data_IF_463860003718
#
_entry.id   IF_463860003718
#
_cell.length_a   1.000
_cell.length_b   1.000
_cell.length_c   1.000
_cell.angle_alpha   90.00
_cell.angle_beta   90.00
_cell.angle_gamma   90.00
#
_symmetry.space_group_name_H-M   'P 1'
#
loop_
_entity.id
_entity.type
_entity.pdbx_description
1 polymer ?
#
# COMPACT_ATOMS: atom_id res chain seq x y z
N UNK A 1 15.87 3.02 -11.02
CA UNK A 1 15.42 2.29 -10.16
C UNK A 1 15.07 2.31 -8.58
N UNK A 2 13.88 1.78 -7.96
CA UNK A 2 13.39 2.43 -6.66
C UNK A 2 14.94 2.03 -5.65
N UNK A 3 14.64 2.65 -4.76
CA UNK A 3 15.21 2.30 -3.26
C UNK A 3 14.12 1.19 -2.88
N UNK A 4 14.40 0.28 -3.18
CA UNK A 4 13.34 -1.43 -2.40
C UNK A 4 13.99 -0.78 -0.52
N UNK A 5 13.27 -0.41 0.28
CA UNK A 5 13.04 -0.56 1.61
C UNK A 5 12.73 -2.36 1.88
N UNK A 6 12.71 -2.38 3.07
CA UNK A 6 13.15 -3.81 3.98
C UNK A 6 11.87 -4.60 3.74
N UNK A 7 10.79 -4.20 3.86
CA UNK A 7 9.38 -4.44 3.62
C UNK A 7 9.25 -5.21 2.29
N UNK A 8 9.61 -4.72 1.40
CA UNK A 8 9.74 -4.88 -0.25
C UNK A 8 10.82 -5.96 -0.54
N UNK A 9 11.96 -6.00 0.09
CA UNK A 9 13.14 -7.30 0.30
C UNK A 9 12.53 -8.18 0.77
N UNK A 10 12.20 -8.21 1.84
CA UNK A 10 11.57 -9.13 2.45
C UNK A 10 10.39 -10.17 1.52
N UNK A 11 9.27 -9.16 1.32
CA UNK A 11 8.60 -10.32 0.32
C UNK A 11 9.12 -11.03 -0.67
N UNK A 12 9.97 -10.27 -1.66
CA UNK A 12 10.62 -10.56 -2.62
C UNK A 12 11.70 -12.07 -2.45
N UNK A 13 11.97 -12.32 -1.00
CA UNK A 13 12.47 -13.04 -0.67
C UNK A 13 11.47 -14.90 -0.66
N UNK A 14 10.65 -14.34 -1.06
CA UNK A 14 9.38 -14.94 -0.97
C UNK A 14 8.73 -15.51 -2.52
N UNK A 15 9.16 -16.12 -3.49
CA UNK A 15 8.66 -16.60 -4.80
C UNK A 15 7.74 -16.83 -5.18
N UNK A 16 6.65 -16.09 -5.01
CA UNK A 16 4.98 -16.69 -5.32
C UNK A 16 4.59 -15.82 -6.39
N UNK A 17 3.68 -16.45 -6.89
CA UNK A 17 2.50 -15.88 -8.16
C UNK A 17 2.01 -15.00 -7.78
N UNK A 18 1.84 -13.52 -8.30
CA UNK A 18 1.43 -12.28 -7.26
C UNK A 18 0.66 -11.56 -9.03
N UNK A 19 -0.08 -11.01 -8.37
CA UNK A 19 -0.66 -9.81 -9.70
C UNK A 19 0.10 -8.33 -9.07
N UNK A 20 0.47 -7.48 -10.63
CA UNK A 20 0.64 -6.48 -9.78
C UNK A 20 0.49 -5.40 -10.17
N UNK A 21 0.55 -4.07 -9.61
CA UNK A 21 -0.27 -2.84 -10.05
C UNK A 21 1.10 -1.76 -9.77
N UNK A 22 1.29 -0.69 -11.07
CA UNK A 22 2.73 -0.12 -11.01
C UNK A 22 1.84 0.85 -11.60
N UNK A 23 1.89 2.07 -10.96
CA UNK A 23 1.23 3.55 -11.83
C UNK A 23 2.47 4.82 -10.80
N UNK A 24 2.33 5.38 -11.89
CA UNK A 24 2.88 7.14 -11.32
C UNK A 24 2.05 7.92 -11.58
N UNK A 25 1.81 8.56 -10.45
CA UNK A 25 0.67 9.66 -10.23
C UNK A 25 0.71 11.05 -10.34
N UNK A 26 -0.11 11.60 -10.85
CA UNK A 26 0.04 13.11 -11.48
C UNK A 26 1.16 14.14 -10.38
N UNK A 27 1.26 13.63 -8.83
CA UNK A 27 2.10 14.76 -8.09
C UNK A 27 3.50 13.77 -8.07
N UNK A 28 3.94 13.17 -8.94
CA UNK A 28 5.40 12.94 -8.83
C UNK A 28 5.74 11.51 -8.10
N UNK A 29 4.48 10.88 -7.50
CA UNK A 29 4.81 9.54 -6.83
C UNK A 29 4.41 8.83 -7.60
N UNK A 30 5.25 7.47 -7.04
CA UNK A 30 5.10 6.28 -8.00
C UNK A 30 4.40 5.29 -6.70
N UNK A 31 3.66 4.21 -7.67
CA UNK A 31 3.00 3.46 -6.46
C UNK A 31 3.72 2.09 -6.97
N UNK A 32 3.59 0.74 -6.36
CA UNK A 32 3.73 -0.15 -6.43
C UNK A 32 3.65 -1.35 -5.59
N UNK A 33 2.04 -2.08 -6.28
CA UNK A 33 0.98 -2.65 -5.31
C UNK A 33 1.30 -4.30 -6.02
N UNK A 34 1.50 -4.77 -4.71
CA UNK A 34 1.18 -6.61 -5.10
C UNK A 34 0.19 -7.19 -4.51
N UNK A 35 -0.06 -8.40 -5.03
CA UNK A 35 -1.34 -8.94 -4.19
C UNK A 35 -0.42 -10.89 -4.62
N UNK A 36 -0.57 -11.32 -3.86
CA UNK A 36 -0.35 -12.97 -3.67
C UNK A 36 -1.56 -13.76 -3.00
N UNK A 37 -2.01 -14.80 -3.30
CA UNK A 37 -2.37 -15.67 -2.96
C UNK A 37 -1.27 -16.52 -1.44
N UNK A 38 -1.30 -16.11 -0.53
CA UNK A 38 -0.44 -17.37 0.11
C UNK A 38 -0.90 -18.20 0.42
N UNK A 39 -2.22 -19.11 0.58
CA UNK A 39 -2.93 -19.83 0.75
C UNK A 39 -4.43 -19.19 0.57
N UNK A 40 -5.07 -20.99 0.59
CA UNK A 40 -6.46 -20.69 -0.36
C UNK A 40 -7.42 -19.75 0.66
N UNK A 41 -7.08 -19.03 1.98
CA UNK A 41 -7.80 -18.81 2.82
C UNK A 41 -6.75 -17.38 2.94
N UNK A 42 -5.93 -17.32 2.50
CA UNK A 42 -5.38 -15.64 3.11
C UNK A 42 -4.52 -15.08 1.96
N UNK A 43 -4.97 -13.78 1.47
CA UNK A 43 -4.08 -13.17 0.84
C UNK A 43 -3.54 -12.28 1.28
N UNK A 44 -2.11 -11.97 0.91
CA UNK A 44 -1.58 -10.98 1.07
C UNK A 44 -1.08 -10.02 -0.11
N UNK A 45 -1.16 -8.49 1.05
CA UNK A 45 -1.14 -6.77 0.11
C UNK A 45 -0.32 -6.64 0.21
N UNK A 46 0.70 -6.25 -0.80
CA UNK A 46 2.02 -5.13 -0.66
C UNK A 46 1.14 -3.98 -1.03
N UNK A 47 1.69 -2.46 -0.31
CA UNK A 47 1.37 -1.70 -0.51
C UNK A 47 2.81 -0.28 -0.44
N UNK A 48 3.49 -0.18 -1.54
CA UNK A 48 4.81 0.66 -1.95
C UNK A 48 4.29 1.92 -2.44
N UNK A 49 4.61 3.17 -1.87
CA UNK A 49 4.79 4.06 -2.28
C UNK A 49 5.87 5.08 -2.15
N UNK A 50 6.57 5.73 -3.27
CA UNK A 50 8.16 6.01 -3.54
C UNK A 50 7.58 7.98 -3.80
N UNK A 51 8.52 8.36 -3.58
CA UNK A 51 8.48 9.79 -3.84
C UNK A 51 9.17 9.86 -5.38
N UNK A 52 9.07 11.13 -5.89
CA UNK A 52 9.69 11.80 -6.99
C UNK A 52 10.94 10.94 -6.84
N UNK A 53 11.78 11.22 -6.02
CA UNK A 53 13.40 10.81 -5.79
C UNK A 53 13.02 9.50 -5.33
N UNK A 54 12.30 8.67 -6.08
CA UNK A 54 12.47 7.03 -5.67
C UNK A 54 12.91 6.40 -4.62
N UNK A 55 12.77 7.05 -3.24
CA UNK A 55 13.29 6.66 -1.75
C UNK A 55 11.15 6.33 -1.71
N UNK A 56 11.73 5.03 -1.05
CA UNK A 56 10.09 4.70 -0.20
C UNK A 56 9.57 5.39 0.73
N UNK A 57 8.68 6.28 0.62
CA UNK A 57 7.49 6.82 1.65
C UNK A 57 6.71 6.19 2.22
N UNK A 58 6.62 4.72 1.97
CA UNK A 58 5.48 4.30 2.82
C UNK A 58 5.36 2.71 2.25
N UNK A 59 6.00 1.53 2.99
CA UNK A 59 5.69 0.16 2.36
C UNK A 59 5.22 -0.51 3.74
N UNK A 60 4.13 -1.31 2.85
CA UNK A 60 3.68 -2.44 4.01
C UNK A 60 2.99 -3.46 3.47
N UNK A 61 2.73 -4.37 4.19
CA UNK A 61 2.00 -6.09 4.21
C UNK A 61 0.97 -5.85 4.94
N UNK A 62 0.09 -6.31 4.31
CA UNK A 62 -1.22 -6.35 5.17
C UNK A 62 -1.65 -8.04 4.42
N UNK A 63 -2.35 -8.78 5.89
CA UNK A 63 -3.01 -10.11 5.25
C UNK A 63 -4.52 -9.84 5.28
N UNK A 64 -5.15 -10.16 4.23
CA UNK A 64 -6.79 -9.99 3.70
C UNK A 64 -7.39 -11.75 4.30
N UNK A 65 -8.41 -11.73 4.53
CA UNK A 65 -9.24 -13.17 3.87
C UNK A 65 -9.42 -13.71 2.79
N UNK A 66 -8.95 -14.39 1.79
CA UNK A 66 -9.20 -14.91 0.68
C UNK A 66 -10.72 -15.37 0.81
N UNK A 67 -11.81 -15.39 1.72
CA UNK A 67 -13.07 -16.08 1.40
C UNK A 67 -13.63 -14.64 1.34
N UNK A 68 -13.31 -13.28 2.03
CA UNK A 68 -14.01 -11.80 1.46
C UNK A 68 -13.55 -11.27 0.72
N UNK A 69 -12.00 -11.18 0.04
CA UNK A 69 -11.43 -10.73 -0.44
C UNK A 69 -10.90 -11.56 -1.84
N UNK A 70 -11.10 -11.39 -3.32
CA UNK A 70 -10.64 -11.34 -4.05
C UNK A 70 -9.42 -10.83 -4.49
N UNK A 71 -8.31 -11.26 -5.27
CA UNK A 71 -6.79 -11.23 -5.93
C UNK A 71 -7.16 -9.43 -6.16
N UNK A 72 -8.01 -9.17 -7.04
CA UNK A 72 -8.85 -7.79 -7.79
C UNK A 72 -9.40 -7.22 -6.81
N UNK A 73 -9.71 -7.39 -5.90
CA UNK A 73 -10.48 -6.46 -4.83
C UNK A 73 -9.81 -6.26 -4.02
N UNK A 74 -8.75 -7.25 -3.71
CA UNK A 74 -7.39 -6.24 -3.08
C UNK A 74 -6.53 -5.24 -3.45
N UNK A 75 -6.33 -6.08 -4.78
CA UNK A 75 -5.16 -4.98 -5.41
C UNK A 75 -6.23 -3.80 -5.76
N UNK A 76 -7.09 -3.06 -6.22
CA UNK A 76 -7.82 -2.57 -6.21
C UNK A 76 -7.61 -1.90 -4.54
N UNK A 77 -8.07 -2.07 -3.80
CA UNK A 77 -8.01 -2.04 -2.13
C UNK A 77 -6.00 -1.00 -2.25
N UNK A 78 -5.53 -1.58 -2.32
CA UNK A 78 -3.81 -1.39 -2.12
C UNK A 78 -3.56 0.00 -3.27
N UNK A 79 -4.36 -0.03 -4.31
CA UNK A 79 -4.58 0.93 -5.35
C UNK A 79 -4.96 2.49 -4.20
N UNK A 80 -6.20 2.29 -4.22
CA UNK A 80 -7.04 3.27 -3.59
C UNK A 80 -6.29 3.70 -2.09
N UNK A 81 -5.44 2.98 -1.12
CA UNK A 81 -4.99 3.03 -0.35
C UNK A 81 -3.29 3.58 -0.68
N UNK A 82 -2.92 3.47 -1.40
CA UNK A 82 -1.93 4.14 -2.39
C UNK A 82 -1.73 5.83 -2.55
N UNK A 83 -3.08 5.59 -3.64
CA UNK A 83 -3.30 6.90 -3.55
C UNK A 83 -3.35 7.77 -2.87
N UNK A 84 -4.45 7.48 -1.91
CA UNK A 84 -4.29 8.20 -0.87
C UNK A 84 -3.57 8.78 -0.01
N UNK A 85 -2.56 7.88 0.46
CA UNK A 85 -1.13 8.31 1.01
C UNK A 85 -0.22 9.12 -0.03
N UNK A 86 -0.08 9.04 -1.00
CA UNK A 86 0.58 9.85 -2.37
C UNK A 86 -0.40 11.25 -2.31
N UNK A 87 -1.58 11.06 -1.96
CA UNK A 87 -1.87 12.40 -2.32
C UNK A 87 -2.09 13.43 -1.27
N UNK A 88 -1.13 12.90 -0.09
CA UNK A 88 -0.82 13.59 1.50
C UNK A 88 -1.41 12.97 2.88
N UNK A 89 -2.59 11.82 2.61
CA UNK A 89 -2.83 11.94 4.07
C UNK A 89 -1.99 11.23 5.10
N UNK A 90 -0.54 10.56 4.28
CA UNK A 90 0.45 10.06 5.30
C UNK A 90 1.16 11.42 5.44
N UNK A 91 0.58 12.41 5.73
CA UNK A 91 1.13 13.58 6.79
C UNK A 91 0.24 14.02 7.61
N UNK A 92 -0.89 13.47 7.94
CA UNK A 92 -2.00 13.51 8.69
C UNK A 92 -2.38 12.28 10.31
N UNK A 93 -1.32 11.33 9.80
CA UNK A 93 -0.90 9.90 10.98
C UNK A 93 -0.03 10.62 11.66
N UNK A 94 -0.05 12.20 12.07
CA UNK A 94 0.23 12.53 13.39
C UNK A 94 -0.65 14.03 13.83
N UNK A 95 -1.93 14.24 13.79
CA UNK A 95 -2.25 14.74 14.76
C UNK A 95 -3.59 14.21 15.83
N UNK A 96 -3.12 13.23 16.38
CA UNK A 96 -4.05 13.72 17.78
C UNK A 96 -4.16 14.63 18.15
N UNK A 97 -4.85 16.01 17.50
CA UNK A 97 -5.12 17.34 18.72
C UNK A 97 -6.32 17.26 19.15
N UNK A 98 -7.03 17.71 20.41
CA UNK A 98 -7.81 17.23 20.70
C UNK A 98 -8.70 18.44 20.60
N UNK A 99 -10.58 18.68 20.53
CA UNK A 99 -10.97 19.11 21.09
C UNK A 99 -11.49 20.23 19.81
N UNK A 100 -12.62 19.82 19.72
CA UNK A 100 -14.32 20.56 20.14
C UNK A 100 -15.72 20.02 20.06
N UNK A 101 -16.05 20.12 20.66
CA UNK A 101 -17.58 19.90 20.68
C UNK A 101 -18.08 21.37 20.45
N UNK A 102 -18.90 21.29 19.00
CA UNK A 102 -19.82 22.26 18.91
C UNK A 102 -21.18 22.28 19.24
N UNK A 103 -21.36 22.84 19.55
CA UNK A 103 -23.11 22.85 20.47
C UNK A 103 -23.68 23.92 19.91
N UNK A 104 -24.30 23.93 19.26
CA UNK A 104 -25.39 24.87 18.61
C UNK A 104 -26.95 24.02 18.14
#
# INVERSE_FOLDING_TARGET
>A
MYRRGPVYNAWVQQPMTEVCHNEAVENGCYLDIRVRARSNEVLELLVCVYSNDLQPVWERVETLSATEWTLADALQRGRDQAERIAGGEAGRLSCADSGQPDNA
#
